data_IF_611635625577
#
_entry.id   IF_611635625577
#
_cell.length_a   1.000
_cell.length_b   1.000
_cell.length_c   1.000
_cell.angle_alpha   90.00
_cell.angle_beta   90.00
_cell.angle_gamma   90.00
#
_symmetry.space_group_name_H-M   'P 1'
#
loop_
_entity.id
_entity.type
_entity.pdbx_description
1 polymer ?
#
# COMPACT_ATOMS: atom_id res chain seq x y z
N UNK A 1 -7.67 0.35 14.85
CA UNK A 1 -6.70 1.10 14.19
C UNK A 1 -5.18 1.63 14.94
N UNK A 2 -4.33 0.70 14.17
CA UNK A 2 -2.96 0.92 14.79
C UNK A 2 -1.87 0.84 13.92
N UNK A 3 -2.29 1.47 12.32
CA UNK A 3 -1.14 1.92 11.64
C UNK A 3 -1.39 3.30 11.15
N UNK A 4 -2.56 4.13 11.70
CA UNK A 4 -2.88 5.43 11.43
C UNK A 4 -2.56 5.88 9.96
N UNK A 5 -3.12 4.98 8.95
CA UNK A 5 -3.30 4.72 7.83
C UNK A 5 -4.16 3.74 6.54
N UNK A 6 -4.70 4.29 5.95
CA UNK A 6 -5.74 3.52 4.73
C UNK A 6 -4.51 2.55 3.91
N UNK A 7 -5.27 1.29 3.80
CA UNK A 7 -4.29 0.77 2.97
C UNK A 7 -5.49 0.27 1.73
N UNK A 8 -4.98 -0.65 0.61
CA UNK A 8 -5.80 -0.92 -0.29
C UNK A 8 -5.20 -2.18 -1.43
N UNK A 9 -5.15 -2.96 -1.75
CA UNK A 9 -4.60 -3.86 -2.68
C UNK A 9 -4.98 -3.71 -4.02
N UNK A 10 -4.47 -3.56 -5.26
CA UNK A 10 -4.86 -3.64 -6.37
C UNK A 10 -3.62 -4.00 -7.67
N UNK A 11 -4.19 -4.26 -8.75
CA UNK A 11 -3.37 -4.53 -9.26
C UNK A 11 -2.92 -3.18 -10.31
N UNK A 12 -1.68 -3.60 -10.82
CA UNK A 12 -1.05 -2.52 -12.13
C UNK A 12 -0.45 -2.62 -13.25
N UNK A 13 -0.72 -2.44 -14.17
CA UNK A 13 -0.14 -2.48 -15.51
C UNK A 13 1.62 -3.21 -14.94
N UNK A 14 2.24 -4.46 -15.56
CA UNK A 14 3.19 -4.26 -15.11
C UNK A 14 4.62 -3.51 -15.69
N UNK A 15 4.03 -2.82 -16.68
CA UNK A 15 5.21 -1.61 -17.39
C UNK A 15 5.27 -0.53 -16.19
N UNK A 16 4.43 -0.27 -15.20
CA UNK A 16 4.24 0.26 -13.63
C UNK A 16 5.15 -0.74 -12.50
N UNK A 17 5.65 -1.83 -12.38
CA UNK A 17 6.46 -2.36 -11.43
C UNK A 17 7.14 -1.65 -10.84
N UNK A 18 7.24 -1.29 -9.46
CA UNK A 18 8.13 -0.62 -9.13
C UNK A 18 8.64 0.69 -9.25
N UNK A 19 8.01 1.43 -10.24
CA UNK A 19 7.83 2.67 -10.17
C UNK A 19 7.53 3.53 -8.92
N UNK A 20 8.37 4.53 -8.73
CA UNK A 20 8.10 5.33 -7.64
C UNK A 20 6.95 5.95 -8.32
N UNK A 21 5.62 6.11 -8.40
CA UNK A 21 4.69 6.44 -9.05
C UNK A 21 3.48 7.27 -7.94
N UNK A 22 2.91 8.41 -7.89
CA UNK A 22 1.92 8.24 -7.42
C UNK A 22 1.13 7.60 -8.02
N UNK A 23 0.23 7.03 -7.37
CA UNK A 23 -1.22 6.59 -7.92
C UNK A 23 -2.66 7.64 -7.15
N UNK A 24 -3.78 7.61 -7.56
CA UNK A 24 -4.77 7.80 -7.05
C UNK A 24 -6.03 7.01 -7.17
N UNK A 25 -6.43 7.03 -6.12
CA UNK A 25 -7.66 6.22 -5.91
C UNK A 25 -8.67 6.97 -5.79
N UNK A 26 -10.12 6.11 -6.41
CA UNK A 26 -11.29 7.08 -6.05
C UNK A 26 -12.18 6.51 -4.89
N UNK A 27 -12.24 7.39 -3.66
CA UNK A 27 -13.25 6.51 -2.97
C UNK A 27 -14.36 7.36 -2.76
N UNK A 28 -15.38 6.50 -3.20
CA UNK A 28 -16.95 7.27 -2.85
C UNK A 28 -16.69 8.75 -3.96
N UNK A 29 -16.30 8.75 -5.07
CA UNK A 29 -16.59 9.94 -5.66
C UNK A 29 -14.99 10.83 -5.66
N UNK A 30 -14.43 10.62 -4.72
CA UNK A 30 -13.11 11.79 -4.25
C UNK A 30 -11.85 10.66 -4.42
N UNK A 31 -10.88 11.14 -5.55
CA UNK A 31 -9.89 11.05 -5.74
C UNK A 31 -8.92 10.97 -4.63
N UNK A 32 -7.95 10.29 -4.20
CA UNK A 32 -7.42 10.89 -3.04
C UNK A 32 -5.86 10.03 -3.36
N UNK A 33 -4.48 10.49 -3.18
CA UNK A 33 -3.41 10.51 -3.60
C UNK A 33 -2.85 9.04 -2.98
N UNK A 34 -2.06 8.17 -3.28
CA UNK A 34 -1.77 6.82 -2.75
C UNK A 34 0.27 6.84 -3.22
N UNK A 35 0.32 6.04 -2.24
CA UNK A 35 2.02 5.48 -2.74
C UNK A 35 2.10 4.15 -3.09
N UNK A 36 2.89 3.46 -3.56
CA UNK A 36 3.13 2.34 -3.20
C UNK A 36 3.31 1.68 -2.14
N UNK A 37 3.67 0.47 -1.67
CA UNK A 37 3.47 -0.01 -0.13
C UNK A 37 4.06 -1.40 -0.01
N UNK A 38 5.59 -1.67 -0.39
CA UNK A 38 5.63 -2.87 -0.84
C UNK A 38 6.53 -3.84 0.19
N UNK A 39 6.16 -3.32 1.78
CA UNK A 39 6.01 -3.98 2.76
C UNK A 39 5.01 -3.75 3.83
N UNK A 40 4.72 -4.98 4.76
CA UNK A 40 3.71 -4.64 5.73
C UNK A 40 3.78 -3.75 6.41
N UNK A 41 3.26 -2.68 6.50
CA UNK A 41 2.97 -1.52 7.50
C UNK A 41 3.26 -2.15 9.04
N UNK A 42 2.97 -3.54 9.96
CA UNK A 42 3.12 -4.20 10.46
C UNK A 42 3.84 -5.44 10.79
N UNK A 43 4.87 -5.46 11.58
CA UNK A 43 6.10 -6.59 12.13
C UNK A 43 6.77 -7.10 10.19
N UNK A 44 7.49 -5.88 9.83
CA UNK A 44 7.94 -6.07 7.87
C UNK A 44 8.77 -6.94 8.22
N UNK A 45 9.43 -7.49 9.19
CA UNK A 45 10.42 -8.60 9.23
C UNK A 45 9.90 -10.39 9.46
N UNK A 46 8.90 -10.11 10.30
CA UNK A 46 7.75 -11.50 10.42
C UNK A 46 8.14 -11.73 11.86
N UNK A 47 8.99 -10.82 12.94
CA UNK A 47 9.42 -11.86 14.49
C UNK A 47 8.80 -12.10 15.08
N UNK A 48 7.39 -11.60 15.19
CA UNK A 48 6.39 -11.88 16.09
C UNK A 48 5.85 -13.34 15.90
N UNK A 49 6.03 -14.06 14.96
CA UNK A 49 5.81 -15.54 14.09
C UNK A 49 6.81 -16.37 14.41
N UNK A 50 7.70 -16.44 14.63
CA UNK A 50 8.84 -16.55 14.61
C UNK A 50 9.31 -17.53 15.99
N UNK A 51 8.96 -17.09 17.28
CA UNK A 51 9.21 -17.58 18.21
C UNK A 51 8.79 -18.89 18.64
#
# INVERSE_FOLDING_TARGET
>A
HHSDASVAMGYVPAALEGSPGRFEIEVLGKRRAATEQPRALFDPHGERMRS
#
